data_IF_249178868263
#
_entry.id   IF_249178868263
#
_cell.length_a   1.000
_cell.length_b   1.000
_cell.length_c   1.000
_cell.angle_alpha   90.00
_cell.angle_beta   90.00
_cell.angle_gamma   90.00
#
_symmetry.space_group_name_H-M   'P 1'
#
loop_
_entity.id
_entity.type
_entity.pdbx_description
1 polymer ?
#
# COMPACT_ATOMS: atom_id res chain seq x y z
N UNK A 1 9.72 34.09 4.11
CA UNK A 1 10.66 33.98 2.44
C UNK A 1 9.97 33.27 1.27
N UNK A 2 9.15 33.14 0.23
CA UNK A 2 8.53 32.92 -0.27
C UNK A 2 9.34 32.69 -1.92
N UNK A 3 10.50 31.58 -1.70
CA UNK A 3 11.12 32.12 -3.09
C UNK A 3 10.63 31.24 -4.37
N UNK A 4 10.53 31.18 -5.35
CA UNK A 4 10.03 30.30 -5.83
C UNK A 4 10.33 29.59 -6.35
N UNK A 5 9.96 27.95 -6.35
CA UNK A 5 10.30 26.83 -6.59
C UNK A 5 11.02 26.38 -5.37
N UNK A 6 11.76 26.70 -4.86
CA UNK A 6 11.85 26.00 -3.43
C UNK A 6 11.22 25.04 -2.81
N UNK A 7 10.03 25.35 -2.32
CA UNK A 7 8.94 24.15 -2.06
C UNK A 7 9.10 22.69 -3.10
N UNK A 8 9.10 23.15 -4.33
CA UNK A 8 8.79 22.03 -4.91
C UNK A 8 10.17 21.07 -5.14
N UNK A 9 11.54 21.82 -5.24
CA UNK A 9 12.89 21.58 -5.07
C UNK A 9 12.85 20.56 -3.63
N UNK A 10 12.72 21.12 -2.03
CA UNK A 10 12.41 20.38 -1.17
C UNK A 10 11.62 19.26 -1.12
N UNK A 11 10.02 19.61 -1.92
CA UNK A 11 9.86 18.35 -2.03
C UNK A 11 10.13 17.15 -2.54
N UNK A 12 10.90 17.79 -3.82
CA UNK A 12 11.85 16.30 -4.63
C UNK A 12 12.82 15.41 -3.85
N UNK A 13 13.68 16.35 -2.99
CA UNK A 13 14.78 15.85 -2.47
C UNK A 13 13.75 14.60 -1.29
N UNK A 14 12.48 15.13 -0.10
CA UNK A 14 11.84 14.47 0.32
C UNK A 14 11.92 13.08 -0.45
N UNK A 15 11.13 12.96 -1.95
CA UNK A 15 10.51 12.20 -2.48
C UNK A 15 11.89 11.39 -2.82
N UNK A 16 13.17 11.83 -3.34
CA UNK A 16 14.11 10.91 -4.10
C UNK A 16 14.94 10.57 -2.13
N UNK A 17 14.56 11.22 -0.97
CA UNK A 17 14.98 10.41 0.33
C UNK A 17 14.67 9.35 0.62
N UNK A 18 13.06 9.11 0.49
CA UNK A 18 11.73 8.24 0.24
C UNK A 18 12.37 6.89 -0.38
N UNK A 19 12.64 7.21 -1.82
CA UNK A 19 12.97 6.21 -2.74
C UNK A 19 14.65 6.07 -2.57
N UNK A 20 15.39 6.59 -2.28
CA UNK A 20 16.51 5.99 -1.70
C UNK A 20 16.36 4.78 -0.50
N UNK A 21 15.20 4.92 0.85
CA UNK A 21 14.42 3.73 1.46
C UNK A 21 14.24 3.18 0.73
N UNK A 22 13.62 2.97 -0.63
CA UNK A 22 12.83 1.39 -0.88
C UNK A 22 14.54 1.18 -1.47
N UNK A 23 15.62 1.43 -1.74
CA UNK A 23 16.90 0.72 -2.28
C UNK A 23 17.47 0.20 -1.32
N UNK A 24 17.63 0.69 -0.34
CA UNK A 24 18.31 0.61 1.03
C UNK A 24 17.30 -0.79 1.95
N UNK A 25 16.12 -0.95 2.02
CA UNK A 25 15.44 -1.70 2.45
C UNK A 25 15.11 -2.92 1.65
N UNK A 26 14.23 -2.28 0.84
CA UNK A 26 13.89 -3.46 -0.02
C UNK A 26 14.21 -3.80 -1.26
N UNK A 27 15.27 -3.40 -1.65
CA UNK A 27 15.55 -3.96 -2.98
C UNK A 27 17.31 -4.50 -3.01
N UNK A 28 17.83 -4.20 -2.03
CA UNK A 28 19.10 -4.64 -2.00
C UNK A 28 19.52 -5.90 -0.64
N UNK A 29 19.68 -6.83 -1.06
CA UNK A 29 19.55 -7.41 0.93
C UNK A 29 21.30 -7.18 1.22
N UNK A 30 21.89 -7.42 0.71
CA UNK A 30 23.59 -6.58 1.11
C UNK A 30 23.05 -5.54 1.89
N UNK A 31 22.84 -4.11 1.22
CA UNK A 31 22.36 -3.01 1.80
C UNK A 31 21.73 -3.13 2.92
N UNK A 32 20.67 -3.94 3.05
CA UNK A 32 19.43 -4.28 4.40
C UNK A 32 20.45 -4.82 5.31
N UNK A 33 21.36 -5.58 4.76
CA UNK A 33 21.93 -6.71 6.05
C UNK A 33 22.84 -5.53 6.97
N UNK A 34 23.77 -4.70 6.16
CA UNK A 34 24.48 -3.56 6.70
C UNK A 34 23.32 -2.79 7.57
N UNK A 35 22.18 -2.23 7.04
CA UNK A 35 21.04 -1.52 8.22
C UNK A 35 20.24 -2.37 9.25
N UNK A 36 20.06 -4.05 9.34
CA UNK A 36 19.79 -4.36 10.55
C UNK A 36 21.36 -4.60 10.96
N UNK A 37 22.52 -4.49 10.79
CA UNK A 37 23.66 -4.19 11.97
C UNK A 37 23.48 -2.97 12.89
N UNK A 38 23.54 -1.66 11.86
CA UNK A 38 23.11 -0.49 12.48
C UNK A 38 22.06 -0.52 13.52
N UNK A 39 20.36 -0.68 13.21
CA UNK A 39 19.25 -0.90 14.24
C UNK A 39 19.60 -2.21 15.08
N UNK A 40 20.20 -3.28 14.58
CA UNK A 40 20.61 -4.13 16.12
C UNK A 40 21.69 -3.35 16.86
N UNK A 41 22.34 -2.66 16.93
CA UNK A 41 23.61 -2.25 17.82
C UNK A 41 22.85 -0.88 17.78
N UNK A 42 21.96 -0.50 18.00
CA UNK A 42 21.37 1.21 18.29
C UNK A 42 20.55 0.28 19.04
N UNK A 43 19.48 -0.75 19.16
CA UNK A 43 18.54 -1.69 20.37
C UNK A 43 19.41 -1.75 21.22
N UNK A 44 20.46 -2.71 21.04
CA UNK A 44 21.67 -3.32 21.90
C UNK A 44 22.10 -1.84 23.07
N UNK A 45 22.09 -0.59 22.54
CA UNK A 45 23.15 -0.09 23.45
C UNK A 45 22.11 1.48 24.20
N UNK A 46 20.41 0.74 23.96
CA UNK A 46 19.82 1.97 24.36
C UNK A 46 18.83 1.04 24.89
N UNK A 47 18.70 0.46 24.95
CA UNK A 47 17.30 -0.60 25.36
C UNK A 47 17.63 -1.59 27.04
N UNK A 48 16.93 -1.30 27.96
CA UNK A 48 17.67 -2.23 29.34
C UNK A 48 18.14 -3.68 28.71
N UNK A 49 18.97 -3.93 29.63
CA UNK A 49 19.79 -5.62 28.88
C UNK A 49 18.38 -6.29 29.39
N UNK A 50 17.79 -6.25 30.53
CA UNK A 50 16.64 -7.84 30.76
C UNK A 50 16.01 -7.58 29.07
N UNK A 51 15.51 -8.65 28.75
CA UNK A 51 14.80 -9.21 27.45
C UNK A 51 14.88 -8.69 26.35
N UNK A 52 16.70 -8.31 26.39
CA UNK A 52 16.92 -7.79 24.94
C UNK A 52 16.90 -8.39 23.56
N UNK A 53 16.80 -9.96 23.62
CA UNK A 53 16.80 -11.22 22.65
C UNK A 53 15.06 -10.84 22.45
N UNK A 54 14.26 -10.22 23.36
CA UNK A 54 12.69 -9.83 23.09
C UNK A 54 12.38 -9.04 22.16
N UNK A 55 13.30 -7.84 22.40
CA UNK A 55 12.84 -6.22 21.95
C UNK A 55 13.66 -6.27 20.23
N UNK A 56 15.05 -7.10 19.73
CA UNK A 56 15.55 -7.48 18.67
C UNK A 56 14.34 -8.50 18.07
N UNK A 57 13.93 -7.83 16.19
CA UNK A 57 12.82 -8.91 15.84
C UNK A 57 13.75 -9.73 15.02
N UNK A 58 13.01 -10.76 15.03
CA UNK A 58 13.57 -11.97 14.12
C UNK A 58 13.15 -12.12 12.87
N UNK A 59 13.16 -11.30 12.30
CA UNK A 59 12.33 -10.76 10.76
C UNK A 59 13.08 -9.99 10.06
N UNK A 60 13.47 -9.78 8.64
CA UNK A 60 13.93 -8.77 8.06
C UNK A 60 13.36 -7.45 8.03
N UNK A 61 14.16 -6.66 8.46
CA UNK A 61 12.94 -5.35 8.39
C UNK A 61 12.60 -4.90 7.27
N UNK A 62 11.31 -4.28 7.15
CA UNK A 62 10.35 -3.86 6.19
C UNK A 62 9.52 -5.11 5.95
N UNK A 63 9.78 -6.37 6.22
CA UNK A 63 8.66 -7.32 6.58
C UNK A 63 7.67 -7.12 7.44
N UNK A 64 7.49 -6.06 8.48
CA UNK A 64 6.56 -4.61 8.59
C UNK A 64 7.49 -3.55 8.55
N UNK A 65 6.16 -2.36 8.79
CA UNK A 65 6.39 -1.10 8.91
C UNK A 65 7.25 -0.51 9.38
N UNK A 66 8.41 -0.14 9.47
CA UNK A 66 9.98 0.71 9.90
C UNK A 66 9.00 1.56 11.15
N UNK A 67 9.35 1.69 12.01
CA UNK A 67 8.69 2.12 13.20
C UNK A 67 10.36 3.05 13.66
N UNK A 68 10.21 4.50 13.61
CA UNK A 68 11.17 5.42 14.30
C UNK A 68 11.23 5.37 15.46
N UNK A 69 12.23 5.11 16.28
CA UNK A 69 12.11 4.82 17.48
C UNK A 69 11.79 6.69 18.23
N UNK A 70 10.68 6.69 18.99
CA UNK A 70 10.40 7.86 19.52
C UNK A 70 10.35 8.56 20.80
N UNK A 71 11.72 7.93 21.84
CA UNK A 71 11.95 7.18 23.10
C UNK A 71 11.63 6.20 23.23
N UNK A 72 10.87 5.58 22.86
CA UNK A 72 9.93 4.15 23.42
C UNK A 72 11.28 2.79 23.93
N UNK A 73 12.73 2.94 23.40
CA UNK A 73 13.90 2.66 24.50
C UNK A 73 13.87 2.99 25.32
N UNK A 74 13.89 4.16 25.65
CA UNK A 74 14.90 5.05 26.13
C UNK A 74 13.78 5.07 27.28
N UNK A 75 12.22 5.27 27.29
CA UNK A 75 11.28 4.77 28.62
C UNK A 75 11.28 3.35 29.11
N UNK A 76 11.63 2.38 28.35
CA UNK A 76 11.80 1.21 29.07
C UNK A 76 12.67 1.42 30.51
N UNK A 77 13.61 2.18 30.08
CA UNK A 77 14.22 2.06 31.78
C UNK A 77 13.60 2.54 32.95
N UNK A 78 12.23 3.11 33.17
CA UNK A 78 11.59 4.06 33.63
C UNK A 78 11.69 3.09 35.08
N UNK A 79 11.70 3.37 35.89
CA UNK A 79 11.36 2.02 37.68
C UNK A 79 10.25 1.97 37.60
N UNK A 80 8.91 2.63 37.21
CA UNK A 80 7.52 2.22 36.62
C UNK A 80 7.17 1.68 36.02
N UNK A 81 8.22 0.87 34.82
CA UNK A 81 7.51 0.14 33.69
C UNK A 81 8.40 -1.15 34.33
N UNK A 82 7.02 -2.35 33.63
CA UNK A 82 7.86 -3.61 33.69
C UNK A 82 7.06 -4.13 32.54
N UNK A 83 8.54 -5.15 32.13
CA UNK A 83 7.88 -5.87 30.74
C UNK A 83 7.34 -7.06 31.08
N UNK A 84 6.52 -7.91 30.34
CA UNK A 84 5.98 -8.89 30.80
C UNK A 84 5.45 -9.44 29.46
N UNK A 85 6.38 -10.96 29.14
CA UNK A 85 6.50 -11.78 27.59
C UNK A 85 5.13 -12.82 28.20
N UNK A 86 4.68 -13.08 29.09
CA UNK A 86 3.96 -14.54 29.53
C UNK A 86 2.51 -14.49 28.74
N UNK A 87 1.98 -13.90 27.79
CA UNK A 87 1.25 -13.61 27.01
C UNK A 87 -0.16 -13.58 28.68
N UNK A 88 -1.02 -13.75 27.66
CA UNK A 88 -2.41 -13.02 28.43
C UNK A 88 -3.45 -14.68 28.18
N UNK A 89 -4.49 -14.83 29.38
CA UNK A 89 -5.06 -16.38 29.04
C UNK A 89 -6.38 -15.45 28.80
N UNK A 90 -6.53 -14.71 30.01
CA UNK A 90 -8.01 -14.05 30.19
C UNK A 90 -7.56 -12.40 31.23
N UNK A 91 -8.86 -11.53 30.67
CA UNK A 91 -9.33 -10.64 31.39
C UNK A 91 -10.43 -10.74 32.43
N UNK A 92 -9.82 -10.36 33.56
CA UNK A 92 -10.54 -10.39 35.12
C UNK A 92 -10.76 -8.82 35.12
N UNK A 93 -12.30 -9.04 36.34
CA UNK A 93 -12.73 -7.64 36.70
C UNK A 93 -11.79 -6.23 37.07
N UNK A 94 -10.98 -6.63 38.00
CA UNK A 94 -9.47 -5.59 38.30
C UNK A 94 -8.12 -6.10 37.39
N UNK A 95 -7.94 -6.66 36.23
CA UNK A 95 -7.15 -6.82 35.92
C UNK A 95 -7.20 -7.91 34.73
N UNK A 96 -5.76 -8.91 34.79
CA UNK A 96 -5.53 -10.06 33.69
C UNK A 96 -4.92 -11.08 34.23
N UNK A 97 -5.34 -12.26 34.19
CA UNK A 97 -4.21 -13.33 34.21
C UNK A 97 -3.45 -13.75 33.29
N UNK A 98 -2.26 -13.77 33.34
CA UNK A 98 -1.20 -14.50 32.74
C UNK A 98 -0.85 -15.77 32.13
N UNK A 99 -0.67 -16.36 31.25
CA UNK A 99 -0.79 -17.75 30.70
C UNK A 99 -0.05 -18.61 31.55
N UNK A 100 0.72 -18.02 32.62
CA UNK A 100 1.63 -18.52 33.78
C UNK A 100 0.90 -18.63 34.92
N UNK A 101 -0.43 -17.84 34.98
CA UNK A 101 -1.39 -18.20 35.99
C UNK A 101 -1.12 -16.90 36.91
N UNK A 102 -0.27 -16.22 36.84
CA UNK A 102 0.04 -15.09 37.21
C UNK A 102 -1.22 -13.89 37.34
N UNK A 103 -2.13 -13.08 37.91
CA UNK A 103 -2.84 -12.38 38.42
C UNK A 103 -2.09 -11.20 38.31
N UNK A 104 -1.93 -9.81 37.57
CA UNK A 104 -1.71 -8.52 37.69
C UNK A 104 -3.11 -7.87 37.79
N UNK A 105 -2.88 -6.63 38.47
CA UNK A 105 -4.43 -6.24 38.75
C UNK A 105 -4.02 -4.81 38.43
N UNK A 106 -4.62 -4.06 37.76
CA UNK A 106 -4.64 -2.83 36.32
C UNK A 106 -5.74 -1.90 36.90
N UNK A 107 -5.50 -0.36 36.75
CA UNK A 107 -6.91 0.65 36.55
C UNK A 107 -7.28 0.78 35.33
N UNK A 108 -6.84 0.70 34.55
CA UNK A 108 -6.29 0.94 33.05
C UNK A 108 -5.85 -0.26 32.03
N UNK A 109 -6.81 -0.52 30.61
CA UNK A 109 -6.24 -1.59 30.14
C UNK A 109 -6.05 -0.49 28.65
N UNK A 110 -4.93 -0.82 28.07
CA UNK A 110 -4.96 -0.29 26.73
C UNK A 110 -4.88 -0.77 25.87
N UNK A 111 -5.60 -1.31 24.70
CA UNK A 111 -5.60 -1.88 23.63
C UNK A 111 -4.66 -1.73 22.38
N UNK A 112 -3.42 -1.95 22.33
CA UNK A 112 -2.33 -1.59 21.00
C UNK A 112 -2.73 -2.80 20.27
N UNK A 113 -3.97 -3.44 19.50
CA UNK A 113 -4.20 -4.09 19.01
C UNK A 113 -3.94 -4.27 17.28
N UNK A 114 -3.55 -3.44 16.91
CA UNK A 114 -3.55 -2.93 15.60
C UNK A 114 -4.98 -3.37 14.62
N UNK A 115 -4.65 -3.64 13.44
CA UNK A 115 -5.43 -3.20 12.46
C UNK A 115 -5.50 -4.90 11.36
N UNK A 116 -7.49 -5.07 10.98
CA UNK A 116 -7.62 -5.89 9.70
C UNK A 116 -7.31 -4.99 9.00
N UNK A 117 -6.58 -5.39 7.53
CA UNK A 117 -6.69 -4.63 6.45
C UNK A 117 -7.56 -5.22 5.43
N UNK A 118 -7.67 -6.44 5.42
CA UNK A 118 -8.18 -7.72 4.32
C UNK A 118 -9.44 -7.74 4.44
N UNK A 119 -10.52 -6.98 5.22
CA UNK A 119 -11.91 -6.55 4.93
C UNK A 119 -12.79 -5.21 4.33
N UNK A 120 -13.57 -5.57 2.95
CA UNK A 120 -14.13 -4.18 3.08
C UNK A 120 -15.34 -3.91 3.75
N UNK A 121 -14.92 -2.85 4.16
CA UNK A 121 -15.80 -2.02 4.65
C UNK A 121 -17.59 -1.92 4.95
N UNK A 122 -17.34 -1.73 3.64
CA UNK A 122 -19.04 -1.72 2.42
C UNK A 122 -19.33 -2.52 2.29
N UNK A 123 -20.85 -3.07 2.37
CA UNK A 123 -21.72 -3.97 1.73
C UNK A 123 -21.83 -3.21 0.27
N UNK A 124 -21.17 -3.73 -0.87
CA UNK A 124 -21.25 -3.22 -2.19
C UNK A 124 -21.47 -4.68 -2.61
N UNK A 125 -22.34 -4.63 -4.10
CA UNK A 125 -22.85 -5.55 -4.52
C UNK A 125 -22.40 -4.81 -6.32
N UNK A 126 -22.00 -5.95 -6.66
CA UNK A 126 -21.76 -6.33 -7.89
C UNK A 126 -22.97 -5.89 -9.22
N UNK A 127 -22.79 -6.08 -10.42
CA UNK A 127 -23.80 -5.56 -11.48
C UNK A 127 -24.40 -7.20 -12.29
N UNK A 128 -23.53 -8.02 -12.39
CA UNK A 128 -22.88 -8.94 -12.89
C UNK A 128 -23.37 -10.24 -12.09
N UNK A 129 -22.89 -10.45 -10.90
CA UNK A 129 -23.53 -11.59 -9.87
C UNK A 129 -23.74 -10.75 -8.47
N UNK A 130 -24.80 -11.19 -7.66
CA UNK A 130 -25.28 -10.92 -6.38
C UNK A 130 -23.97 -10.99 -5.57
N UNK A 131 -22.91 -11.20 -6.16
CA UNK A 131 -21.07 -11.25 -5.34
C UNK A 131 -21.47 -9.69 -4.68
N UNK A 132 -20.83 -9.48 -3.38
CA UNK A 132 -19.92 -8.30 -2.51
C UNK A 132 -18.77 -8.57 -3.01
N UNK A 133 -18.11 -6.99 -2.56
CA UNK A 133 -16.85 -6.95 -2.81
C UNK A 133 -15.89 -7.66 -2.04
N UNK A 134 -16.85 -7.76 -0.84
CA UNK A 134 -15.68 -9.03 -0.01
C UNK A 134 -15.66 -10.72 -0.43
N UNK A 135 -16.87 -10.86 -1.01
CA UNK A 135 -17.00 -12.07 -1.54
C UNK A 135 -16.07 -11.99 -2.88
N UNK A 136 -16.08 -11.21 -3.54
CA UNK A 136 -15.40 -11.39 -4.62
C UNK A 136 -13.57 -11.45 -4.00
N UNK A 137 -12.94 -10.65 -2.90
CA UNK A 137 -12.06 -10.68 -2.47
C UNK A 137 -11.86 -11.69 -1.57
N UNK A 138 -12.75 -12.62 -1.31
CA UNK A 138 -12.50 -14.03 -0.69
C UNK A 138 -12.21 -14.74 -1.76
N UNK A 139 -12.85 -14.86 -2.78
CA UNK A 139 -12.86 -15.80 -4.33
C UNK A 139 -11.36 -15.72 -5.03
N UNK A 140 -10.39 -14.46 -4.29
CA UNK A 140 -9.45 -14.24 -5.08
C UNK A 140 -8.39 -14.11 -4.12
N UNK A 141 -8.16 -15.06 -2.88
CA UNK A 141 -7.80 -15.64 -1.37
C UNK A 141 -7.18 -13.89 -0.56
N UNK A 142 -8.06 -13.21 -0.65
CA UNK A 142 -7.97 -11.55 -0.43
C UNK A 142 -7.77 -10.91 -1.50
N UNK A 143 -7.99 -9.48 -0.99
CA UNK A 143 -7.60 -8.33 -2.24
C UNK A 143 -7.41 -8.15 -2.34
N UNK A 144 -7.82 -7.74 -4.31
CA UNK A 144 -7.12 -8.00 -5.45
C UNK A 144 -8.17 -6.77 -6.05
N UNK A 145 -7.67 -6.11 -6.56
CA UNK A 145 -7.86 -4.78 -7.84
C UNK A 145 -7.11 -4.34 -8.57
N UNK A 146 -7.41 -3.61 -9.43
CA UNK A 146 -6.76 -3.28 -10.82
C UNK A 146 -5.96 -1.89 -11.03
N UNK A 147 -4.74 -1.86 -10.52
CA UNK A 147 -3.81 -0.97 -10.23
C UNK A 147 -4.60 -0.04 -8.78
N UNK A 148 -4.85 -1.51 -7.48
CA UNK A 148 -5.46 -1.01 -6.96
C UNK A 148 -6.70 -0.18 -6.63
N UNK A 149 -7.02 0.38 -8.10
CA UNK A 149 -7.99 1.51 -7.91
C UNK A 149 -9.77 1.09 -8.43
N UNK A 150 -9.92 -0.20 -9.06
CA UNK A 150 -11.00 -0.53 -9.85
C UNK A 150 -11.47 -1.87 -9.68
N UNK A 151 -12.69 -2.41 -9.66
CA UNK A 151 -12.51 -3.78 -9.22
C UNK A 151 -13.09 -5.12 -10.08
N UNK A 152 -13.41 -5.72 -11.04
CA UNK A 152 -13.62 -6.03 -11.68
C UNK A 152 -15.02 -6.59 -11.20
N UNK A 153 -16.22 -6.30 -11.98
CA UNK A 153 -17.84 -6.87 -11.93
C UNK A 153 -18.22 -5.68 -11.15
N UNK A 154 -17.80 -4.38 -10.43
CA UNK A 154 -18.41 -3.34 -9.43
C UNK A 154 -17.99 -2.15 -10.75
N UNK A 155 -18.88 -1.84 -11.64
CA UNK A 155 -18.92 -0.86 -12.69
C UNK A 155 -18.69 0.47 -11.67
N UNK A 156 -18.15 1.56 -12.02
CA UNK A 156 -18.54 2.70 -11.75
C UNK A 156 -17.74 2.82 -9.97
N UNK A 157 -17.06 1.50 -10.14
CA UNK A 157 -16.53 1.85 -8.01
C UNK A 157 -15.45 1.88 -8.21
N UNK A 158 -14.55 3.45 -7.52
CA UNK A 158 -13.24 3.41 -7.73
C UNK A 158 -12.62 3.44 -5.85
N UNK A 159 -11.60 2.86 -5.85
CA UNK A 159 -11.32 2.40 -4.60
C UNK A 159 -10.15 3.71 -4.61
N UNK A 160 -9.80 4.25 -3.04
CA UNK A 160 -8.95 4.97 -3.10
C UNK A 160 -7.99 4.19 -1.69
N UNK A 161 -6.67 4.04 -1.66
CA UNK A 161 -6.10 3.04 -0.37
C UNK A 161 -6.53 1.92 -1.39
N UNK A 162 -7.15 1.38 -2.23
CA UNK A 162 -7.19 -0.18 -2.62
C UNK A 162 -5.95 -1.24 -2.41
N UNK A 163 -6.20 -2.38 -2.91
CA UNK A 163 -5.21 -3.61 -2.47
C UNK A 163 -4.15 -2.97 -3.49
N UNK A 164 -2.71 -3.29 -3.15
CA UNK A 164 -1.32 -2.77 -3.46
C UNK A 164 -0.89 -1.67 -3.88
N UNK A 165 -2.05 -0.84 -2.95
CA UNK A 165 -1.54 0.53 -2.32
C UNK A 165 -0.19 1.20 -1.78
N UNK A 166 -0.74 0.30 -0.50
CA UNK A 166 0.34 1.27 0.21
C UNK A 166 1.75 0.93 0.25
N UNK A 167 2.77 1.81 1.12
CA UNK A 167 3.83 1.83 1.16
C UNK A 167 4.47 1.30 2.11
N UNK A 168 5.91 1.04 1.85
CA UNK A 168 6.38 0.72 3.23
C UNK A 168 7.53 1.63 3.59
N UNK A 169 7.76 2.67 2.38
CA UNK A 169 9.09 3.83 2.62
C UNK A 169 8.61 5.36 1.88
N UNK A 170 7.26 5.52 1.59
CA UNK A 170 6.83 6.74 1.14
C UNK A 170 5.54 6.75 1.72
N UNK A 171 4.79 8.25 1.44
CA UNK A 171 3.36 8.40 1.70
C UNK A 171 2.80 7.89 1.34
N UNK A 172 1.61 7.61 1.52
CA UNK A 172 0.32 6.89 1.23
C UNK A 172 -0.29 7.62 0.42
N UNK A 173 -0.37 9.47 1.41
CA UNK A 173 -0.85 10.12 0.49
C UNK A 173 -0.43 10.39 -1.15
N UNK A 174 0.87 10.43 -1.24
CA UNK A 174 1.60 10.39 -2.42
C UNK A 174 0.97 9.04 -3.47
N UNK A 175 0.23 7.87 -2.72
CA UNK A 175 -0.57 6.82 -3.49
C UNK A 175 -1.87 7.20 -3.89
N UNK A 176 -2.59 8.14 -2.57
CA UNK A 176 -3.60 8.25 -2.81
C UNK A 176 -4.09 9.68 -4.17
N UNK A 177 -2.70 10.95 -3.95
CA UNK A 177 -3.21 11.34 -5.23
C UNK A 177 -2.52 11.00 -6.73
N UNK A 178 -2.03 9.97 -6.81
CA UNK A 178 -2.00 9.30 -7.83
C UNK A 178 -3.26 8.43 -8.33
N UNK A 179 -3.78 8.12 -7.49
CA UNK A 179 -5.00 7.26 -7.84
C UNK A 179 -6.21 8.39 -7.67
N UNK A 180 -6.33 9.22 -7.30
CA UNK A 180 -7.24 10.59 -7.72
C UNK A 180 -7.13 11.10 -9.03
N UNK A 181 -5.85 11.44 -9.66
CA UNK A 181 -5.51 11.59 -11.04
C UNK A 181 -6.21 10.95 -11.88
N UNK A 182 -6.05 9.51 -11.75
CA UNK A 182 -6.56 8.67 -12.26
C UNK A 182 -7.77 8.08 -12.29
N UNK A 183 -8.72 8.01 -11.27
CA UNK A 183 -10.08 7.64 -11.11
C UNK A 183 -10.67 9.23 -11.99
N UNK A 184 -10.47 10.27 -11.74
CA UNK A 184 -10.39 11.40 -12.49
C UNK A 184 -10.58 11.57 -14.28
N UNK A 185 -9.89 10.93 -14.27
CA UNK A 185 -9.65 9.96 -16.13
C UNK A 185 -10.51 9.31 -16.01
N UNK A 186 -11.18 8.71 -15.35
CA UNK A 186 -12.08 7.45 -15.60
C UNK A 186 -13.73 7.75 -15.54
N UNK A 187 -13.63 8.82 -14.81
CA UNK A 187 -14.70 9.48 -14.13
C UNK A 187 -15.38 10.59 -15.19
N UNK A 188 -14.31 11.38 -15.59
CA UNK A 188 -14.78 12.46 -16.77
C UNK A 188 -15.88 12.16 -17.94
N UNK A 189 -15.56 11.15 -18.55
CA UNK A 189 -16.12 10.84 -19.99
C UNK A 189 -17.69 10.25 -19.34
N UNK A 190 -17.73 9.97 -17.80
CA UNK A 190 -19.30 9.90 -17.70
C UNK A 190 -20.00 10.87 -17.35
N UNK A 191 -18.95 11.62 -16.30
CA UNK A 191 -19.87 13.41 -16.09
C UNK A 191 -20.03 14.29 -17.29
N UNK A 192 -19.15 14.06 -18.93
CA UNK A 192 -19.50 14.85 -19.83
C UNK A 192 -20.86 13.77 -20.56
N UNK A 193 -21.30 12.88 -20.52
CA UNK A 193 -22.12 12.05 -20.50
C UNK A 193 -21.77 11.14 -21.76
N UNK A 194 -20.68 11.27 -22.01
CA UNK A 194 -19.95 9.98 -23.11
C UNK A 194 -19.88 8.54 -23.37
N UNK A 195 -20.01 8.28 -21.84
CA UNK A 195 -20.21 6.86 -21.29
C UNK A 195 -21.15 6.65 -20.19
N UNK A 196 -21.68 5.81 -20.07
CA UNK A 196 -22.50 5.45 -19.00
C UNK A 196 -22.07 4.35 -17.89
N UNK A 197 -21.04 4.08 -18.38
CA UNK A 197 -20.18 3.00 -17.22
C UNK A 197 -19.04 2.49 -17.42
N UNK A 198 -17.64 2.53 -16.92
CA UNK A 198 -16.66 1.13 -16.55
C UNK A 198 -16.59 0.23 -16.13
N UNK A 199 -15.82 -0.46 -16.37
CA UNK A 199 -15.56 -1.63 -15.73
C UNK A 199 -14.34 -1.91 -16.27
N UNK A 200 -13.59 -3.02 -14.98
CA UNK A 200 -11.98 -3.02 -15.44
C UNK A 200 -12.59 -4.84 -15.87
N UNK A 201 -11.79 -4.87 -16.90
CA UNK A 201 -11.69 -6.60 -17.29
C UNK A 201 -10.78 -7.88 -16.27
N UNK A 202 -11.70 -8.56 -16.07
CA UNK A 202 -11.03 -9.32 -15.01
C UNK A 202 -10.09 -10.25 -15.72
N UNK A 203 -9.27 -9.85 -16.94
CA UNK A 203 -8.29 -10.34 -17.61
C UNK A 203 -7.13 -9.78 -17.43
N UNK A 204 -7.64 -8.13 -17.25
CA UNK A 204 -6.32 -7.03 -17.14
C UNK A 204 -6.13 -7.12 -15.63
N UNK A 205 -7.07 -7.51 -14.79
CA UNK A 205 -7.02 -7.03 -13.16
C UNK A 205 -6.24 -8.62 -13.04
N UNK A 206 -6.02 -9.58 -13.86
CA UNK A 206 -5.62 -10.66 -13.52
C UNK A 206 -4.05 -10.66 -14.06
N UNK A 207 -3.75 -10.09 -15.03
CA UNK A 207 -2.71 -9.80 -15.70
C UNK A 207 -1.27 -8.97 -14.79
N UNK A 208 -2.12 -7.83 -14.10
CA UNK A 208 -1.61 -7.06 -13.76
C UNK A 208 -1.28 -7.26 -12.08
N UNK A 209 -2.18 -8.56 -11.24
CA UNK A 209 -1.93 -8.79 -10.46
C UNK A 209 -0.47 -9.98 -10.44
N UNK A 210 -0.44 -10.58 -11.38
CA UNK A 210 0.36 -12.15 -11.76
C UNK A 210 1.56 -11.01 -11.54
N UNK A 211 1.65 -9.71 -12.09
CA UNK A 211 3.00 -8.99 -11.88
C UNK A 211 3.61 -8.64 -10.70
N UNK A 212 2.34 -8.24 -9.96
CA UNK A 212 2.76 -7.79 -8.55
C UNK A 212 2.67 -8.78 -7.28
N UNK A 213 2.14 -9.99 -8.03
CA UNK A 213 2.43 -10.96 -6.86
C UNK A 213 3.95 -11.85 -7.03
N UNK A 214 4.30 -11.86 -8.47
CA UNK A 214 5.64 -12.62 -8.75
C UNK A 214 6.48 -11.38 -8.41
N UNK A 215 6.52 -10.20 -8.17
CA UNK A 215 7.42 -9.51 -6.98
C UNK A 215 7.34 -9.64 -5.52
N UNK A 216 6.24 -9.45 -4.87
CA UNK A 216 5.85 -9.75 -3.52
C UNK A 216 6.13 -11.23 -2.92
N UNK A 217 6.36 -12.03 -3.92
CA UNK A 217 7.12 -13.46 -3.57
C UNK A 217 7.86 -13.93 -3.47
N UNK A 218 9.07 -12.39 -4.21
CA UNK A 218 10.74 -12.72 -3.81
C UNK A 218 10.98 -11.08 -2.64
N UNK A 219 9.91 -10.57 -2.26
CA UNK A 219 10.01 -9.80 -1.55
C UNK A 219 10.11 -9.89 0.02
N UNK A 220 10.91 -8.86 1.12
CA UNK A 220 10.74 -9.37 2.41
C UNK A 220 9.45 -9.10 2.64
N UNK A 221 8.44 -8.77 2.35
CA UNK A 221 6.89 -8.83 2.81
C UNK A 221 6.70 -10.67 3.25
N UNK A 222 7.39 -11.18 2.55
CA UNK A 222 6.57 -12.70 2.50
C UNK A 222 7.29 -13.54 3.74
N UNK A 223 8.22 -12.56 4.80
CA UNK A 223 9.37 -13.38 5.61
C UNK A 223 8.63 -13.75 6.57
N UNK A 224 7.30 -12.89 7.31
CA UNK A 224 7.06 -12.83 8.66
C UNK A 224 5.16 -12.65 8.25
N UNK A 225 4.60 -12.95 9.80
CA UNK A 225 3.53 -12.49 9.71
C UNK A 225 2.81 -11.11 10.27
N UNK A 226 2.21 -10.29 8.95
CA UNK A 226 1.83 -9.25 9.13
C UNK A 226 0.65 -8.94 8.27
N UNK A 227 0.41 -7.32 8.72
CA UNK A 227 -1.27 -7.15 8.48
C UNK A 227 -1.07 -6.90 6.86
N UNK A 228 -0.16 -6.73 6.31
CA UNK A 228 -0.14 -6.76 4.80
C UNK A 228 -0.24 -8.17 4.05
N UNK A 229 0.05 -9.16 4.86
CA UNK A 229 -0.81 -10.48 3.95
C UNK A 229 -2.10 -10.72 4.96
N UNK A 230 -2.76 -11.49 4.20
CA UNK A 230 -4.34 -12.09 4.20
C UNK A 230 -4.05 -13.35 5.29
N UNK A 231 -4.58 -13.03 5.96
CA UNK A 231 -5.13 -13.82 7.78
C UNK A 231 -3.57 -13.81 8.10
N UNK A 232 -2.53 -12.75 8.00
CA UNK A 232 -1.58 -12.74 8.59
C UNK A 232 -0.27 -13.52 7.83
N UNK A 233 -0.77 -14.79 7.56
CA UNK A 233 0.60 -15.39 6.85
C UNK A 233 -0.11 -15.80 4.90
N UNK A 234 -0.73 -15.30 4.74
CA UNK A 234 -1.48 -15.71 2.95
C UNK A 234 -0.64 -14.45 2.11
N UNK A 235 -1.61 -14.19 0.99
CA UNK A 235 -1.43 -13.26 -0.03
C UNK A 235 -1.13 -12.07 0.27
N UNK A 236 0.21 -11.60 -0.14
CA UNK A 236 0.04 -9.88 0.31
C UNK A 236 -0.48 -9.31 -0.58
N UNK A 237 -1.37 -8.23 0.46
CA UNK A 237 -2.59 -7.58 -0.15
C UNK A 237 -2.69 -6.23 -0.12
N UNK A 238 -1.55 -5.90 0.89
CA UNK A 238 -1.98 -4.19 1.04
C UNK A 238 -0.81 -3.42 0.42
N UNK A 239 0.67 -4.23 0.28
CA UNK A 239 1.55 -3.38 -0.22
C UNK A 239 1.85 -3.56 -1.44
N UNK A 240 2.08 -2.11 -1.93
CA UNK A 240 2.91 -2.67 -3.45
C UNK A 240 4.58 -2.54 -3.19
N UNK A 241 5.00 -3.60 -4.73
CA UNK A 241 6.59 -4.06 -4.25
C UNK A 241 7.36 -3.47 -5.81
N UNK A 242 7.36 -2.08 -5.54
CA UNK A 242 8.04 -1.37 -6.23
C UNK A 242 8.77 0.08 -5.80
N UNK A 243 9.23 0.97 -5.96
CA UNK A 243 9.34 2.33 -6.18
C UNK A 243 8.09 2.87 -6.48
N UNK A 244 7.81 4.19 -5.97
CA UNK A 244 6.65 4.72 -5.85
C UNK A 244 6.64 5.48 -7.06
N UNK A 245 7.93 6.16 -8.10
CA UNK A 245 7.71 6.47 -9.27
C UNK A 245 7.51 5.01 -10.80
N UNK A 246 7.70 3.87 -10.41
CA UNK A 246 6.93 3.24 -11.16
C UNK A 246 5.74 2.92 -10.94
N UNK A 247 4.79 2.63 -9.53
CA UNK A 247 3.45 3.01 -9.69
C UNK A 247 3.10 3.97 -9.85
N UNK A 248 3.61 5.52 -9.71
CA UNK A 248 3.34 6.46 -10.66
C UNK A 248 3.15 6.59 -12.54
N UNK A 249 3.97 5.63 -12.36
CA UNK A 249 4.50 5.52 -14.03
C UNK A 249 3.30 4.44 -14.37
N UNK A 250 2.81 3.88 -14.11
CA UNK A 250 1.93 2.44 -14.18
C UNK A 250 0.20 3.02 -14.34
N UNK A 251 0.11 4.04 -13.14
CA UNK A 251 -1.33 4.76 -13.20
C UNK A 251 -1.47 6.25 -13.73
N UNK A 252 -0.23 6.63 -14.54
CA UNK A 252 -0.48 8.08 -14.70
C UNK A 252 -1.66 7.82 -15.96
N UNK A 253 -2.21 7.07 -16.55
CA UNK A 253 -2.97 6.93 -17.66
C UNK A 253 -3.98 5.63 -17.90
N UNK A 254 -5.19 5.90 -17.66
CA UNK A 254 -6.08 4.49 -18.02
C UNK A 254 -5.77 4.15 -19.55
N UNK A 255 -5.27 2.65 -19.55
CA UNK A 255 -5.45 1.88 -20.70
C UNK A 255 -7.19 1.46 -21.09
N UNK A 256 -7.74 2.30 -21.62
CA UNK A 256 -9.22 2.12 -21.92
C UNK A 256 -9.14 0.61 -22.71
N UNK A 257 -8.60 -0.21 -23.48
CA UNK A 257 -8.66 -1.43 -23.64
C UNK A 257 -8.95 -2.52 -22.46
N UNK A 258 -8.22 -2.02 -21.40
CA UNK A 258 -8.40 -2.90 -20.02
C UNK A 258 -10.10 -2.67 -19.58
N UNK A 259 -10.72 -1.91 -19.88
CA UNK A 259 -11.75 -1.42 -19.55
C UNK A 259 -13.00 -2.36 -20.51
N UNK A 260 -14.35 -2.80 -20.05
CA UNK A 260 -15.11 -2.54 -20.65
C UNK A 260 -16.06 -1.33 -20.72
N UNK A 261 -16.61 -0.53 -21.69
CA UNK A 261 -17.33 0.62 -21.20
C UNK A 261 -18.73 0.72 -22.04
N UNK A 262 -19.43 1.08 -21.43
CA UNK A 262 -21.06 0.97 -22.15
C UNK A 262 -21.70 2.44 -22.14
N UNK A 263 -22.89 2.29 -22.28
CA UNK A 263 -23.70 3.58 -23.20
C UNK A 263 -22.65 4.68 -23.46
N UNK A 264 -21.77 4.17 -24.67
CA UNK A 264 -21.03 5.26 -25.61
C UNK A 264 -21.43 6.07 -26.73
N UNK A 265 -21.49 7.24 -26.86
CA UNK A 265 -21.66 8.24 -28.09
C UNK A 265 -20.95 7.62 -29.09
N UNK A 266 -21.54 8.36 -30.33
CA UNK A 266 -20.34 8.45 -31.32
C UNK A 266 -18.98 9.66 -31.36
N UNK A 267 -19.45 10.51 -30.31
CA UNK A 267 -18.24 11.29 -29.83
C UNK A 267 -17.09 10.79 -28.96
N UNK A 268 -17.54 9.54 -28.31
CA UNK A 268 -16.61 8.60 -27.50
C UNK A 268 -15.88 7.53 -28.26
N UNK A 269 -16.69 7.81 -29.65
CA UNK A 269 -16.03 6.50 -30.19
C UNK A 269 -15.04 7.05 -31.66
N UNK A 270 -15.35 8.51 -31.75
CA UNK A 270 -14.31 8.85 -32.75
C UNK A 270 -13.05 9.33 -31.77
N UNK A 271 -13.44 10.35 -30.69
CA UNK A 271 -12.00 10.45 -29.56
C UNK A 271 -11.13 9.14 -29.55
N UNK A 272 -12.15 7.94 -29.29
CA UNK A 272 -11.25 6.89 -29.06
C UNK A 272 -10.22 6.40 -30.16
N UNK A 273 -10.66 6.57 -31.19
CA UNK A 273 -10.14 6.35 -32.93
C UNK A 273 -9.31 7.04 -32.84
N UNK A 274 -9.36 8.56 -33.07
CA UNK A 274 -8.15 9.95 -32.75
C UNK A 274 -7.00 9.13 -32.10
N UNK A 275 -7.32 9.16 -30.74
CA UNK A 275 -6.06 8.57 -29.60
C UNK A 275 -5.58 7.44 -30.31
N UNK A 276 -5.88 7.09 -30.72
CA UNK A 276 -5.35 5.43 -31.23
C UNK A 276 -4.66 5.67 -32.83
N UNK A 277 -4.80 6.62 -33.13
CA UNK A 277 -4.30 7.10 -34.64
C UNK A 277 -3.19 7.99 -34.22
N UNK A 278 -3.60 9.00 -33.14
CA UNK A 278 -2.43 9.75 -32.56
C UNK A 278 -1.20 8.89 -32.26
N UNK A 279 -1.57 7.90 -31.17
CA UNK A 279 -0.34 7.25 -30.82
C UNK A 279 0.14 5.68 -31.72
N UNK A 280 -0.24 5.67 -32.77
CA UNK A 280 0.68 5.14 -33.64
C UNK A 280 1.06 5.79 -34.60
N UNK A 281 0.98 7.20 -35.05
CA UNK A 281 1.68 7.74 -36.05
C UNK A 281 3.19 9.04 -35.34
N UNK A 282 2.89 8.85 -33.88
CA UNK A 282 3.76 9.61 -33.87
C UNK A 282 4.62 9.01 -32.77
N UNK A 283 6.30 8.99 -32.89
CA UNK A 283 7.13 8.39 -32.26
C UNK A 283 7.72 8.69 -31.06
N UNK A 284 7.42 10.64 -30.81
CA UNK A 284 7.51 11.38 -29.69
C UNK A 284 6.25 11.23 -28.56
N UNK A 285 5.39 10.49 -29.26
CA UNK A 285 4.14 10.37 -27.90
C UNK A 285 4.73 9.45 -26.88
N UNK A 286 5.84 8.13 -27.34
CA UNK A 286 6.88 7.35 -26.78
C UNK A 286 7.81 8.02 -25.55
N UNK A 287 8.25 9.19 -26.35
CA UNK A 287 8.97 10.26 -25.58
C UNK A 287 8.61 10.97 -24.64
N UNK A 288 7.53 11.62 -24.86
CA UNK A 288 6.31 12.89 -24.09
C UNK A 288 6.11 11.51 -22.98
N UNK A 289 6.26 10.32 -22.91
CA UNK A 289 5.44 9.88 -22.10
C UNK A 289 6.95 9.27 -21.11
N UNK A 290 7.97 9.22 -21.74
CA UNK A 290 9.18 8.95 -20.90
C UNK A 290 9.59 10.33 -20.50
N UNK A 291 9.18 11.61 -20.84
CA UNK A 291 9.71 13.01 -20.41
C UNK A 291 8.85 13.36 -19.62
N UNK A 292 7.26 12.94 -19.65
CA UNK A 292 6.39 13.44 -18.62
C UNK A 292 6.26 13.67 -17.22
N UNK A 293 7.57 13.56 -16.58
CA UNK A 293 8.24 13.13 -15.53
C UNK A 293 8.05 14.37 -14.82
N UNK A 294 8.30 15.71 -15.44
CA UNK A 294 8.40 17.05 -14.57
C UNK A 294 7.14 17.32 -14.59
N UNK A 295 5.88 17.68 -15.50
CA UNK A 295 4.91 18.41 -15.63
C UNK A 295 3.82 17.99 -14.32
N UNK A 296 3.68 16.43 -14.43
CA UNK A 296 2.97 16.09 -12.35
C UNK A 296 3.44 16.45 -11.47
N UNK A 297 4.30 17.44 -11.35
CA UNK A 297 5.18 17.78 -9.94
C UNK A 297 5.13 19.39 -10.34
N UNK A 298 4.49 20.03 -11.18
CA UNK A 298 4.60 21.63 -11.35
C UNK A 298 2.79 22.05 -11.42
N UNK A 299 2.07 21.00 -11.47
CA UNK A 299 0.30 21.72 -11.17
C UNK A 299 0.25 21.15 -9.57
#
# INVERSE_FOLDING_TARGET
MNVPGAMRFYRFIVALRSEMLYRLVFANRFICSLYVHVAKNYIISTAPKEGIDRLIPNYSPGCKRLIFDSNFLAALHRPNLKLNWDGIQSICEDGIITKKGEKLSFDVLIFATGFTANRYPLHVVGNTTPKTVQDYYDSQGGPKAYMGTTVPGFPNLFLLAGPNTATGHTSVLHTEELQTGYIMQLIKPILNGLISSVDVKPSATDAYNDVIQARLSRSVFVECSSWYRTGGNGKVSSIFPGPMFLYGWWIRRPKWEDYNVKGTTNEWERKRKDEKRMAFFNPMHYLAVLFGFFVLWIS
#
